data_IF_027288441159
#
_entry.id   IF_027288441159
#
_cell.length_a   1.000
_cell.length_b   1.000
_cell.length_c   1.000
_cell.angle_alpha   90.00
_cell.angle_beta   90.00
_cell.angle_gamma   90.00
#
_symmetry.space_group_name_H-M   'P 1'
#
loop_
_entity.id
_entity.type
_entity.pdbx_description
1 polymer ?
#
# COMPACT_ATOMS: atom_id res chain seq x y z
N UNK A 1 7.24 -1.99 16.85
CA UNK A 1 6.11 -2.12 16.75
C UNK A 1 5.56 -1.76 15.02
N UNK A 2 5.39 -3.13 14.68
CA UNK A 2 5.38 -2.34 12.70
C UNK A 2 3.92 -2.31 12.73
N UNK A 3 3.80 -1.41 11.50
CA UNK A 3 2.53 -1.12 10.82
C UNK A 3 2.29 -2.42 9.92
N UNK A 4 0.99 -2.29 9.34
CA UNK A 4 0.77 -3.87 8.05
C UNK A 4 1.15 -3.50 6.76
N UNK A 5 1.31 -1.67 6.96
CA UNK A 5 1.45 -1.43 5.77
C UNK A 5 2.71 -2.15 4.74
N UNK A 6 2.47 -2.51 3.10
CA UNK A 6 3.46 -2.75 1.98
C UNK A 6 3.46 -2.18 1.06
N UNK A 7 4.60 -2.20 0.59
CA UNK A 7 5.08 -1.80 -0.95
C UNK A 7 4.94 -2.80 -1.98
N UNK A 8 4.01 -2.55 -2.75
CA UNK A 8 4.04 -3.85 -4.00
C UNK A 8 5.11 -2.69 -4.88
N UNK A 9 5.91 -3.39 -5.58
CA UNK A 9 7.01 -3.06 -6.59
C UNK A 9 5.38 -3.10 -7.85
N UNK A 10 5.67 -2.22 -8.49
CA UNK A 10 4.62 -2.16 -10.17
C UNK A 10 5.80 -2.12 -10.85
N UNK A 11 5.72 -2.96 -11.28
CA UNK A 11 6.80 -3.32 -12.61
C UNK A 11 6.20 -2.71 -13.75
N UNK A 12 6.12 -1.22 -13.78
CA UNK A 12 5.32 -0.99 -14.92
C UNK A 12 5.71 0.04 -16.33
N UNK A 13 6.83 -0.04 -16.37
CA UNK A 13 7.70 -0.14 -17.74
C UNK A 13 8.61 -0.96 -18.08
N UNK A 14 9.19 -1.44 -19.31
CA UNK A 14 9.77 -2.04 -19.74
C UNK A 14 11.70 -1.41 -19.34
N UNK A 15 12.63 -2.24 -18.78
CA UNK A 15 13.38 -1.68 -17.68
C UNK A 15 14.20 -0.97 -19.02
N UNK A 16 14.26 0.43 -19.94
CA UNK A 16 14.93 1.61 -20.49
C UNK A 16 16.47 1.92 -19.69
N UNK A 17 17.13 2.26 -19.96
CA UNK A 17 18.28 2.01 -19.05
C UNK A 17 18.78 3.25 -18.31
N UNK A 18 18.16 4.24 -17.96
CA UNK A 18 18.18 5.62 -17.41
C UNK A 18 17.33 6.61 -17.18
N UNK A 19 15.82 5.92 -16.60
CA UNK A 19 14.97 6.81 -15.84
C UNK A 19 14.01 5.91 -14.97
N UNK A 20 14.56 5.97 -13.95
CA UNK A 20 14.24 5.14 -12.74
C UNK A 20 12.56 5.59 -12.23
N UNK A 21 11.77 4.97 -13.04
CA UNK A 21 10.20 4.59 -12.85
C UNK A 21 10.05 3.37 -12.13
N UNK A 22 10.31 3.79 -10.81
CA UNK A 22 9.88 2.52 -9.75
C UNK A 22 8.50 2.95 -9.10
N UNK A 23 7.66 2.92 -10.20
CA UNK A 23 5.89 3.06 -9.62
C UNK A 23 5.85 2.05 -8.03
N UNK A 24 5.32 2.65 -6.95
CA UNK A 24 5.38 1.76 -5.69
C UNK A 24 3.84 1.93 -5.11
N UNK A 25 2.85 0.95 -5.03
CA UNK A 25 1.79 1.28 -4.79
C UNK A 25 2.04 0.57 -3.43
N UNK A 26 1.75 1.63 -2.10
CA UNK A 26 1.53 1.32 -1.07
C UNK A 26 -0.17 0.10 -0.78
N UNK A 27 -0.02 -0.50 0.28
CA UNK A 27 -0.89 -1.49 0.49
C UNK A 27 -1.01 -1.73 2.01
N UNK A 28 -2.40 -2.54 2.43
CA UNK A 28 -2.33 -3.38 3.66
C UNK A 28 -3.02 -4.73 3.66
N UNK A 29 -1.26 -5.40 4.12
CA UNK A 29 -1.36 -7.22 3.90
C UNK A 29 -1.79 -7.53 5.68
N UNK A 30 -2.88 -8.42 5.24
CA UNK A 30 -3.81 -9.24 6.33
C UNK A 30 -3.76 -10.22 5.93
N UNK A 31 -2.34 -10.91 6.36
CA UNK A 31 -2.34 -12.43 6.76
C UNK A 31 -1.71 -12.65 5.18
N UNK A 32 -2.58 -13.79 4.98
CA UNK A 32 -2.63 -14.53 3.17
C UNK A 32 -3.68 -13.43 2.23
N UNK A 33 -4.14 -13.31 3.15
CA UNK A 33 -5.20 -12.30 2.10
C UNK A 33 -4.87 -10.95 1.96
N UNK A 34 -4.57 -10.88 0.30
CA UNK A 34 -4.39 -9.21 0.31
C UNK A 34 -5.69 -7.96 0.22
N UNK A 35 -5.12 -7.14 1.17
CA UNK A 35 -6.21 -5.82 0.84
C UNK A 35 -6.03 -4.63 0.16
N UNK A 36 -6.16 -4.90 -0.84
CA UNK A 36 -6.00 -3.28 -1.41
C UNK A 36 -6.44 -2.30 -1.61
N UNK A 37 -6.18 -1.63 0.00
CA UNK A 37 -6.48 -0.22 -0.07
C UNK A 37 -5.02 0.36 -0.36
N UNK A 38 -4.92 0.87 -1.55
CA UNK A 38 -4.05 1.94 -1.84
C UNK A 38 -4.03 2.66 -2.28
N UNK A 39 -2.72 3.82 -2.34
CA UNK A 39 -2.33 5.15 -3.07
C UNK A 39 -1.01 5.12 -3.52
N UNK A 40 -0.78 5.52 -4.55
CA UNK A 40 0.61 5.55 -4.91
C UNK A 40 0.96 6.67 -6.06
N UNK A 41 2.53 6.67 -6.05
CA UNK A 41 3.14 7.65 -6.46
C UNK A 41 4.20 7.81 -7.35
N UNK A 42 4.34 8.16 -8.24
CA UNK A 42 5.86 8.64 -8.89
C UNK A 42 7.07 8.77 -7.68
N UNK A 43 8.12 8.18 -7.43
CA UNK A 43 9.02 7.71 -6.34
C UNK A 43 10.44 8.49 -7.22
N UNK A 44 10.41 10.10 -6.55
CA UNK A 44 11.48 10.83 -7.16
C UNK A 44 12.68 10.77 -5.83
N UNK A 45 12.38 10.49 -4.89
CA UNK A 45 13.24 10.42 -3.76
C UNK A 45 13.90 9.03 -3.17
N UNK A 46 14.67 9.07 -2.17
CA UNK A 46 15.17 7.97 -1.57
C UNK A 46 14.75 7.35 -0.79
N UNK A 47 13.97 7.71 0.11
CA UNK A 47 12.71 7.39 0.91
C UNK A 47 11.06 8.25 0.93
N UNK A 48 10.57 7.09 1.40
CA UNK A 48 8.93 8.00 0.91
C UNK A 48 8.55 9.63 2.09
N UNK A 49 9.28 9.21 2.80
CA UNK A 49 9.41 10.54 4.04
C UNK A 49 9.88 11.76 3.65
N UNK A 50 10.59 11.31 2.31
CA UNK A 50 11.31 12.50 1.47
C UNK A 50 10.27 13.16 0.54
N UNK A 51 9.22 12.71 0.15
CA UNK A 51 8.50 12.77 -0.88
C UNK A 51 7.04 13.08 0.21
N UNK A 52 6.58 14.63 0.10
CA UNK A 52 5.31 15.00 1.30
C UNK A 52 4.42 14.00 0.75
N UNK A 53 4.09 13.50 -1.05
CA UNK A 53 2.50 13.19 -1.44
C UNK A 53 2.78 11.85 -0.88
N UNK A 54 3.82 11.15 -0.66
CA UNK A 54 4.02 9.73 -0.45
C UNK A 54 3.87 9.71 0.73
N UNK A 55 4.40 10.61 1.90
CA UNK A 55 4.52 10.76 3.09
C UNK A 55 2.88 10.89 3.59
N UNK A 56 2.13 11.54 2.76
CA UNK A 56 0.48 11.86 3.12
C UNK A 56 -0.43 10.43 2.86
N UNK A 57 0.15 9.80 2.04
CA UNK A 57 -0.73 8.40 1.74
C UNK A 57 -0.18 7.63 2.49
N UNK A 58 0.75 7.40 3.31
CA UNK A 58 1.68 6.30 4.08
C UNK A 58 1.18 6.58 5.70
N UNK A 59 0.54 7.81 5.62
CA UNK A 59 0.21 8.79 7.01
C UNK A 59 -1.42 7.85 6.89
N UNK A 60 -2.35 8.43 6.06
CA UNK A 60 -3.56 8.08 5.74
C UNK A 60 -3.60 6.48 5.82
N UNK A 61 -2.75 5.71 5.27
CA UNK A 61 -2.90 4.06 4.91
C UNK A 61 -2.33 3.60 6.98
N UNK A 62 -1.35 4.34 7.14
CA UNK A 62 -1.17 3.48 8.92
C UNK A 62 -2.31 4.06 9.88
N UNK A 63 -3.30 5.31 9.49
CA UNK A 63 -4.26 5.72 10.48
C UNK A 63 -5.74 4.60 10.01
N UNK A 64 -5.72 4.06 9.02
CA UNK A 64 -7.18 2.93 8.38
C UNK A 64 -6.18 1.40 8.93
N UNK A 65 -5.21 1.40 9.17
CA UNK A 65 -4.60 0.21 9.79
C UNK A 65 -5.13 -0.22 11.14
N UNK A 66 -4.82 1.22 12.03
CA UNK A 66 -5.14 1.65 13.21
C UNK A 66 -6.55 1.25 13.52
N UNK A 67 -7.68 1.70 12.57
CA UNK A 67 -8.84 1.49 12.64
C UNK A 67 -8.95 0.26 12.53
N UNK A 68 -8.32 -0.80 11.46
CA UNK A 68 -8.93 -2.40 10.90
C UNK A 68 -8.82 -2.82 12.70
N UNK A 69 -7.18 -2.80 13.13
CA UNK A 69 -6.87 -3.41 14.36
C UNK A 69 -8.00 -2.71 15.32
N UNK A 70 -8.95 -2.07 15.41
CA UNK A 70 -9.87 -1.40 16.42
C UNK A 70 -10.82 -2.44 15.91
N UNK A 71 -11.34 -2.51 14.93
CA UNK A 71 -12.50 -3.04 14.63
C UNK A 71 -12.45 -4.73 14.97
N UNK A 72 -11.03 -5.40 14.90
CA UNK A 72 -10.68 -6.73 14.73
C UNK A 72 -10.59 -7.29 16.47
N UNK A 73 -10.17 -5.79 17.19
CA UNK A 73 -10.03 -6.36 18.64
C UNK A 73 -12.07 -5.94 18.94
N UNK A 74 -12.75 -5.61 18.47
CA UNK A 74 -14.07 -5.56 18.76
C UNK A 74 -14.97 -6.63 18.45
N UNK A 75 -14.15 -7.82 17.59
CA UNK A 75 -14.82 -8.69 17.15
C UNK A 75 -15.65 -9.37 16.02
N UNK A 76 -15.23 -8.14 15.23
CA UNK A 76 -15.47 -7.75 13.58
C UNK A 76 -14.47 -8.67 13.09
N UNK A 77 -14.95 -9.58 12.26
CA UNK A 77 -13.88 -10.44 11.24
C UNK A 77 -13.78 -9.90 10.12
N UNK A 78 -13.01 -8.97 9.30
CA UNK A 78 -12.62 -8.20 8.82
C UNK A 78 -12.00 -9.50 7.38
N UNK A 79 -11.29 -10.22 7.50
CA UNK A 79 -11.06 -11.57 6.63
C UNK A 79 -12.48 -11.77 6.03
N UNK A 80 -13.55 -11.93 6.73
CA UNK A 80 -14.96 -12.66 6.00
C UNK A 80 -15.67 -11.71 4.73
N UNK A 81 -14.95 -10.41 4.79
CA UNK A 81 -15.60 -9.47 3.96
C UNK A 81 -15.11 -8.34 3.05
N UNK A 82 -13.81 -9.41 2.59
CA UNK A 82 -12.65 -9.04 1.77
C UNK A 82 -12.83 -9.43 0.40
N UNK A 83 -13.07 -9.14 -0.81
CA UNK A 83 -13.31 -9.57 -1.70
C UNK A 83 -12.08 -9.25 -2.99
N UNK A 84 -11.96 -10.48 -3.69
CA UNK A 84 -10.52 -10.11 -4.72
C UNK A 84 -10.97 -9.37 -5.72
N UNK A 85 -10.16 -7.98 -5.98
CA UNK A 85 -10.34 -6.87 -6.58
C UNK A 85 -8.72 -7.40 -7.86
N UNK A 86 -8.98 -7.67 -8.95
CA UNK A 86 -8.18 -7.61 -9.93
C UNK A 86 -7.99 -6.06 -10.81
N UNK A 87 -6.69 -5.64 -10.28
CA UNK A 87 -6.60 -4.13 -11.21
C UNK A 87 -5.40 -4.33 -12.26
N UNK A 88 -5.92 -4.21 -13.40
CA UNK A 88 -4.71 -4.02 -14.65
C UNK A 88 -4.39 -2.87 -14.71
N UNK A 89 -3.44 -2.93 -14.84
CA UNK A 89 -2.04 -1.85 -15.29
C UNK A 89 -1.85 -1.81 -16.69
N UNK A 90 -2.20 -0.64 -17.38
CA UNK A 90 -1.79 -0.92 -18.93
C UNK A 90 -0.64 -0.29 -19.30
#
# INVERSE_FOLDING_TARGET
MGDRVCALPLLTIRRDVKKRGTLRLYCIRLSEKLLIVGAGGKKCTTTYEQDPVLLEIVETLKSIDKKLVTLEKSGIDIHSEIYNLTVRIN
#
